data_IF_514561912124
#
_entry.id   IF_514561912124
#
_cell.length_a   1.000
_cell.length_b   1.000
_cell.length_c   1.000
_cell.angle_alpha   90.00
_cell.angle_beta   90.00
_cell.angle_gamma   90.00
#
_symmetry.space_group_name_H-M   'P 1'
#
loop_
_entity.id
_entity.type
_entity.pdbx_description
1 polymer ?
#
# COMPACT_ATOMS: atom_id res chain seq x y z
N UNK A 1 -4.20 -25.28 17.74
CA UNK A 1 -6.16 -24.65 17.92
C UNK A 1 -5.47 -23.44 17.43
N UNK A 2 -5.76 -23.62 15.57
CA UNK A 2 -6.03 -22.07 15.14
C UNK A 2 -7.40 -21.49 15.43
N UNK A 3 -7.76 -20.28 15.45
CA UNK A 3 -8.81 -19.95 15.82
C UNK A 3 -8.63 -18.60 14.65
N UNK A 4 -8.45 -18.93 13.76
CA UNK A 4 -8.59 -18.10 12.57
C UNK A 4 -9.49 -17.38 11.70
N UNK A 5 -10.85 -17.22 12.65
CA UNK A 5 -12.04 -16.83 12.30
C UNK A 5 -12.22 -15.32 12.32
N UNK A 6 -11.14 -14.47 13.02
CA UNK A 6 -11.03 -13.31 13.26
C UNK A 6 -10.43 -12.72 12.26
N UNK A 7 -11.32 -11.35 11.62
CA UNK A 7 -10.86 -10.32 10.68
C UNK A 7 -9.48 -9.83 11.41
N UNK A 8 -7.97 -9.11 10.83
CA UNK A 8 -6.47 -9.41 11.11
C UNK A 8 -6.80 -7.81 11.64
N UNK A 9 -7.68 -6.90 11.90
CA UNK A 9 -7.48 -5.98 12.08
C UNK A 9 -8.32 -5.91 13.76
N UNK A 10 -8.86 -7.01 14.44
CA UNK A 10 -9.27 -7.26 15.81
C UNK A 10 -7.96 -7.68 16.34
N UNK A 11 -6.46 -7.75 15.66
CA UNK A 11 -5.61 -7.81 16.68
C UNK A 11 -4.76 -6.28 16.74
N UNK A 12 -5.27 -5.11 16.36
CA UNK A 12 -4.63 -4.30 17.02
C UNK A 12 -5.54 -3.44 18.22
N UNK A 13 -4.85 -3.44 19.35
CA UNK A 13 -5.39 -3.04 20.55
C UNK A 13 -5.96 -1.43 20.03
N UNK A 14 -5.71 -0.75 19.24
CA UNK A 14 -6.25 0.63 18.84
C UNK A 14 -7.53 -0.16 18.31
N UNK A 15 -7.91 -1.22 17.37
CA UNK A 15 -9.19 -1.03 16.76
C UNK A 15 -10.73 -1.08 18.09
N UNK A 16 -10.12 -2.13 19.40
CA UNK A 16 -10.94 -1.42 20.62
C UNK A 16 -11.10 -0.03 21.07
N UNK A 17 -10.11 0.52 20.95
CA UNK A 17 -10.20 1.73 21.44
C UNK A 17 -10.82 3.21 20.44
N UNK A 18 -10.91 2.38 19.15
CA UNK A 18 -11.28 3.09 18.13
C UNK A 18 -13.01 3.43 17.71
N UNK A 19 -12.94 1.94 18.29
CA UNK A 19 -14.67 1.43 18.02
C UNK A 19 -15.44 2.03 19.00
N UNK A 20 -14.82 2.42 20.35
CA UNK A 20 -15.26 2.92 21.52
C UNK A 20 -15.24 4.78 21.62
N UNK A 21 -14.52 4.84 20.78
CA UNK A 21 -14.36 6.34 20.53
C UNK A 21 -15.29 7.38 20.46
N UNK A 22 -16.54 7.92 21.12
CA UNK A 22 -17.46 8.69 20.22
C UNK A 22 -17.11 10.02 19.50
N UNK A 23 -15.64 10.33 19.87
CA UNK A 23 -15.43 11.82 18.78
C UNK A 23 -14.47 11.89 17.56
N UNK A 24 -14.74 12.23 16.96
CA UNK A 24 -13.93 12.68 15.64
C UNK A 24 -12.12 12.75 16.20
N UNK A 25 -12.77 14.02 17.31
CA UNK A 25 -11.16 14.50 17.75
C UNK A 25 -10.26 13.53 18.66
N UNK A 26 -10.68 12.61 19.23
CA UNK A 26 -9.99 11.21 19.60
C UNK A 26 -9.86 9.97 19.01
N UNK A 27 -10.36 10.36 17.97
CA UNK A 27 -10.35 9.01 16.83
C UNK A 27 -9.30 9.71 15.97
N UNK A 28 -8.76 11.32 16.10
CA UNK A 28 -7.75 11.46 14.62
C UNK A 28 -6.34 11.30 15.58
N UNK A 29 -6.77 11.38 17.23
CA UNK A 29 -5.63 11.57 18.52
C UNK A 29 -5.25 10.06 18.28
N UNK A 30 -5.88 9.28 18.29
CA UNK A 30 -5.72 7.63 18.02
C UNK A 30 -4.91 7.64 16.58
N UNK A 31 -5.29 7.95 15.75
CA UNK A 31 -4.12 7.93 14.81
C UNK A 31 -2.72 8.41 14.74
N UNK A 32 -2.92 9.24 15.25
CA UNK A 32 -1.41 9.95 15.57
C UNK A 32 -0.55 8.67 16.77
N UNK A 33 -1.48 8.69 17.55
CA UNK A 33 -0.49 7.53 18.27
C UNK A 33 -0.50 6.05 17.97
N UNK A 34 -1.24 5.77 16.59
CA UNK A 34 -0.67 4.40 16.38
C UNK A 34 0.69 4.80 15.40
N UNK A 35 0.66 6.09 14.56
CA UNK A 35 1.69 6.24 13.88
C UNK A 35 3.11 6.63 15.16
N UNK A 36 3.32 6.69 16.31
CA UNK A 36 4.19 6.85 17.49
C UNK A 36 4.41 5.43 17.70
N UNK A 37 3.57 4.96 18.27
CA UNK A 37 3.53 3.58 18.74
C UNK A 37 3.14 2.36 18.27
N UNK A 38 2.47 2.38 16.57
CA UNK A 38 2.15 1.31 16.42
C UNK A 38 3.01 0.32 15.58
N UNK A 39 1.95 -0.81 15.50
CA UNK A 39 3.03 -2.04 14.83
C UNK A 39 2.31 -2.81 13.49
N UNK A 40 2.83 -3.47 12.98
CA UNK A 40 2.37 -4.34 11.70
C UNK A 40 0.99 -4.64 11.09
N UNK A 41 0.29 -5.02 12.53
CA UNK A 41 -0.61 -4.99 13.08
C UNK A 41 -1.78 -4.67 13.12
N UNK A 42 -1.49 -2.96 13.38
CA UNK A 42 -2.41 -1.87 13.28
C UNK A 42 -2.62 -1.24 11.50
N UNK A 43 -1.43 -2.00 10.47
CA UNK A 43 -1.96 -1.60 8.78
C UNK A 43 -3.35 -2.00 8.93
N UNK A 44 -3.57 -3.17 9.02
CA UNK A 44 -4.55 -4.05 8.80
C UNK A 44 -6.51 -2.94 9.25
N UNK A 45 -5.98 -2.35 10.95
CA UNK A 45 -6.92 -1.44 10.90
C UNK A 45 -7.18 0.10 10.31
N UNK A 46 -5.94 0.53 9.78
CA UNK A 46 -5.53 1.98 8.95
C UNK A 46 -6.48 1.52 7.89
N UNK A 47 -6.02 0.50 6.99
CA UNK A 47 -6.43 0.03 5.89
C UNK A 47 -8.05 -0.34 5.61
N UNK A 48 -8.65 -0.58 6.91
CA UNK A 48 -10.59 -0.30 6.73
C UNK A 48 -10.76 1.34 7.02
N UNK A 49 -9.84 2.02 7.57
CA UNK A 49 -10.07 3.48 8.24
C UNK A 49 -10.34 4.29 7.15
N UNK A 50 -9.40 3.69 5.52
CA UNK A 50 -8.78 4.43 4.40
C UNK A 50 -10.00 4.29 4.06
N UNK A 51 -11.34 3.34 4.01
CA UNK A 51 -12.55 3.30 3.25
C UNK A 51 -13.27 4.35 4.52
N UNK A 52 -13.65 4.42 5.20
CA UNK A 52 -14.22 5.38 6.38
C UNK A 52 -15.18 6.49 5.25
N UNK A 53 -16.30 6.70 5.80
CA UNK A 53 -16.67 8.05 5.16
C UNK A 53 -16.76 9.12 5.42
N UNK A 54 -16.00 8.99 6.57
CA UNK A 54 -15.33 10.39 7.71
C UNK A 54 -14.27 10.86 6.43
N UNK A 55 -14.30 12.14 5.88
CA UNK A 55 -12.93 12.72 4.95
C UNK A 55 -11.77 12.98 5.95
N UNK A 56 -12.02 13.07 7.06
CA UNK A 56 -10.86 13.67 8.18
C UNK A 56 -9.98 12.00 8.71
N UNK A 57 -10.89 11.05 8.61
CA UNK A 57 -10.60 10.37 9.12
C UNK A 57 -9.93 9.62 8.46
N UNK A 58 -10.20 8.88 6.88
CA UNK A 58 -9.78 8.59 5.69
C UNK A 58 -8.85 9.56 5.60
N UNK A 59 -8.39 11.06 5.03
CA UNK A 59 -6.91 11.40 4.83
C UNK A 59 -6.32 10.92 5.74
N UNK A 60 -6.49 11.34 7.11
CA UNK A 60 -5.90 10.82 8.32
C UNK A 60 -4.68 9.69 8.59
N UNK A 61 -6.03 8.52 8.12
CA UNK A 61 -5.82 7.31 8.36
C UNK A 61 -4.58 6.92 6.91
N UNK A 62 -5.28 7.90 5.98
CA UNK A 62 -3.97 7.14 4.79
C UNK A 62 -3.05 8.08 4.98
N UNK A 63 -2.12 8.97 5.72
CA UNK A 63 -1.31 9.64 6.25
C UNK A 63 -0.09 8.51 7.08
N UNK A 64 -0.84 8.51 7.80
CA UNK A 64 -0.80 7.59 9.34
C UNK A 64 -0.15 6.18 8.55
N UNK A 65 -0.81 5.25 7.76
CA UNK A 65 -0.81 4.62 7.12
C UNK A 65 0.58 4.50 6.41
N UNK A 66 1.09 5.65 5.25
CA UNK A 66 2.04 5.55 4.79
C UNK A 66 3.29 6.11 5.76
N UNK A 67 3.17 6.89 6.88
CA UNK A 67 4.22 7.14 7.83
C UNK A 67 4.41 5.81 8.74
N UNK A 68 3.47 4.85 8.88
CA UNK A 68 3.93 3.62 9.59
C UNK A 68 4.41 2.77 8.49
N UNK A 69 4.17 2.66 7.41
CA UNK A 69 4.71 1.55 6.20
C UNK A 69 6.47 2.00 6.32
N UNK A 70 6.48 3.16 6.12
CA UNK A 70 8.10 3.98 6.19
C UNK A 70 8.64 3.61 7.10
N UNK A 71 8.22 3.96 8.21
CA UNK A 71 8.52 3.49 9.72
C UNK A 71 8.64 2.15 10.09
N UNK A 72 8.13 1.27 9.64
CA UNK A 72 8.73 -0.07 9.73
C UNK A 72 8.86 -1.04 8.49
N UNK A 73 10.03 -0.15 7.83
CA UNK A 73 10.16 -0.60 6.02
C UNK A 73 9.49 -1.27 5.54
N UNK A 74 8.17 -1.52 5.51
CA UNK A 74 7.68 -2.63 4.63
C UNK A 74 7.04 -2.24 3.26
N UNK A 75 7.39 -2.50 2.14
CA UNK A 75 6.74 -2.10 0.81
C UNK A 75 5.33 -2.25 0.84
N UNK A 76 4.79 -1.10 0.76
CA UNK A 76 3.05 -1.21 0.39
C UNK A 76 2.86 -2.28 -0.60
N UNK A 77 1.66 -3.05 -0.08
CA UNK A 77 1.45 -4.21 -0.94
C UNK A 77 0.82 -3.80 -2.06
N UNK A 78 -0.08 -2.66 -2.31
CA UNK A 78 -0.51 -2.25 -3.52
C UNK A 78 -0.47 -1.23 -4.10
N UNK A 79 0.55 -0.74 -4.62
CA UNK A 79 0.80 0.40 -5.84
C UNK A 79 0.39 -0.31 -7.17
N UNK A 80 -0.70 -0.31 -6.80
CA UNK A 80 -1.71 -0.29 -8.86
C UNK A 80 -1.03 1.14 -9.01
N UNK A 81 0.24 1.21 -9.37
CA UNK A 81 0.77 2.87 -10.72
C UNK A 81 -0.44 3.39 -10.87
N UNK A 82 -1.02 3.90 -10.51
CA UNK A 82 -1.53 4.85 -11.15
C UNK A 82 -1.40 6.11 -12.32
N UNK A 83 -0.82 5.17 -13.23
CA UNK A 83 -0.22 6.08 -14.32
C UNK A 83 -0.55 7.70 -14.36
N UNK A 84 -0.15 8.38 -14.74
CA UNK A 84 -0.67 9.81 -14.78
C UNK A 84 -1.60 9.74 -15.89
N UNK A 85 -2.47 10.59 -15.75
CA UNK A 85 -3.35 10.22 -17.09
C UNK A 85 -2.84 10.77 -18.58
N UNK A 86 -2.09 11.14 -18.73
CA UNK A 86 -1.55 12.10 -19.57
C UNK A 86 -0.96 11.28 -20.28
N UNK A 87 -0.56 9.83 -19.87
CA UNK A 87 0.35 8.62 -20.07
C UNK A 87 -0.84 8.10 -21.55
N UNK A 88 -2.38 7.77 -20.54
CA UNK A 88 -3.01 7.14 -21.32
C UNK A 88 -3.36 7.92 -23.29
N UNK A 89 -3.36 9.32 -22.94
CA UNK A 89 -3.11 10.10 -24.29
C UNK A 89 -1.99 9.68 -25.44
N UNK A 90 -0.59 9.10 -24.77
CA UNK A 90 0.34 8.52 -25.57
C UNK A 90 -0.07 7.29 -25.63
N UNK A 91 -0.53 6.09 -25.29
CA UNK A 91 -0.77 4.87 -25.71
C UNK A 91 -1.79 5.13 -26.87
N UNK A 92 -2.85 5.87 -26.64
CA UNK A 92 -3.45 5.92 -27.68
C UNK A 92 -2.90 6.46 -29.19
N UNK A 93 -2.41 7.70 -28.62
CA UNK A 93 -1.37 8.40 -30.33
C UNK A 93 -1.08 7.69 -31.00
N UNK A 94 0.07 6.50 -29.92
CA UNK A 94 0.55 5.53 -30.77
C UNK A 94 0.55 4.60 -31.05
N UNK A 95 -0.67 4.21 -30.75
CA UNK A 95 -1.13 2.68 -30.85
C UNK A 95 -1.03 1.95 -29.86
N UNK A 96 0.21 2.28 -28.59
CA UNK A 96 0.90 1.55 -28.26
C UNK A 96 0.39 0.97 -27.17
N UNK A 97 -0.01 -0.91 -27.31
CA UNK A 97 -0.79 -1.61 -26.62
C UNK A 97 0.64 -2.75 -25.30
N UNK A 98 -0.17 -2.62 -24.53
CA UNK A 98 1.29 -3.99 -23.76
C UNK A 98 0.77 -5.17 -24.77
N UNK A 99 2.49 -5.31 -24.57
CA UNK A 99 2.78 -6.90 -24.75
C UNK A 99 1.88 -8.36 -24.64
N UNK A 100 1.30 -8.82 -25.79
CA UNK A 100 0.32 -9.66 -25.22
C UNK A 100 1.48 -10.89 -24.26
N UNK A 101 1.48 -10.93 -23.17
CA UNK A 101 2.18 -12.05 -22.31
C UNK A 101 1.55 -13.06 -22.68
N UNK A 102 1.77 -13.70 -23.15
CA UNK A 102 1.68 -15.46 -23.70
C UNK A 102 2.58 -16.38 -22.16
N UNK A 103 1.80 -16.64 -21.35
CA UNK A 103 2.39 -17.34 -20.31
C UNK A 103 3.54 -18.26 -20.77
N UNK A 104 3.00 -18.72 -21.96
CA UNK A 104 4.38 -19.68 -22.78
C UNK A 104 5.54 -19.31 -23.32
N UNK A 105 5.40 -17.97 -23.48
CA UNK A 105 6.80 -17.12 -24.06
C UNK A 105 7.92 -16.85 -23.03
N UNK A 106 9.35 -18.27 -22.77
CA UNK A 106 9.84 -17.60 -22.00
C UNK A 106 10.98 -16.67 -22.28
N UNK A 107 10.46 -15.11 -22.38
CA UNK A 107 11.40 -14.03 -22.43
C UNK A 107 12.67 -14.10 -21.61
N UNK A 108 13.31 -14.84 -21.40
CA UNK A 108 14.52 -14.57 -20.57
C UNK A 108 15.40 -13.69 -21.35
N UNK A 109 15.37 -12.46 -21.47
CA UNK A 109 16.40 -11.62 -21.65
C UNK A 109 17.52 -11.55 -20.55
N UNK A 110 18.25 -12.73 -21.17
CA UNK A 110 20.10 -12.89 -21.22
C UNK A 110 20.92 -11.70 -21.56
N UNK A 111 21.25 -10.47 -21.04
CA UNK A 111 21.75 -9.59 -21.27
C UNK A 111 23.48 -10.24 -21.50
N UNK A 112 23.41 -10.56 -22.27
CA UNK A 112 25.17 -11.21 -22.75
C UNK A 112 25.60 -9.75 -22.30
N UNK A 113 26.56 -9.45 -21.50
CA UNK A 113 27.83 -8.36 -20.56
C UNK A 113 28.82 -8.40 -21.90
N UNK A 114 28.85 -8.95 -23.13
CA UNK A 114 29.69 -8.67 -23.85
C UNK A 114 30.61 -7.41 -23.78
N UNK A 115 29.97 -6.28 -23.10
CA UNK A 115 29.72 -5.11 -23.54
C UNK A 115 31.36 -4.68 -22.17
N UNK A 116 31.60 -5.41 -21.73
CA UNK A 116 33.06 -5.05 -20.60
C UNK A 116 34.21 -5.81 -20.98
N UNK A 117 34.29 -6.21 -22.40
CA UNK A 117 35.48 -6.75 -23.02
C UNK A 117 35.64 -6.18 -24.06
N UNK A 118 36.87 -4.85 -23.29
CA UNK A 118 37.24 -3.48 -23.94
C UNK A 118 38.67 -3.95 -23.47
N UNK A 119 40.13 -4.04 -24.75
CA UNK A 119 40.91 -4.14 -24.35
C UNK A 119 42.10 -3.55 -23.08
N UNK A 120 42.99 -4.37 -23.00
CA UNK A 120 44.43 -3.92 -22.77
C UNK A 120 45.09 -4.95 -22.13
#
# INVERSE_FOLDING_TARGET
MEDNTLPAYHQSIFHQLFEHASDIDCKLLLLDQILEFGDVKDLALLEKLKSSENPKIKDKALKTYEGLLHKLRVAPKDEQKRFSMDLCFIYDEFNVRPARIDKDLDLNFELNLDIFETDD
#
